data_IF_038183821868
#
_entry.id   IF_038183821868
#
_cell.length_a   1.000
_cell.length_b   1.000
_cell.length_c   1.000
_cell.angle_alpha   90.00
_cell.angle_beta   90.00
_cell.angle_gamma   90.00
#
_symmetry.space_group_name_H-M   'P 1'
#
loop_
_entity.id
_entity.type
_entity.pdbx_description
1 polymer ?
#
# COMPACT_ATOMS: atom_id res chain seq x y z
N UNK A 1 17.72 -0.15 -19.71
CA UNK A 1 18.29 -0.15 -18.00
C UNK A 1 18.15 -1.24 -17.04
N UNK A 2 18.39 -1.95 -16.58
CA UNK A 2 17.65 -3.17 -15.44
C UNK A 2 17.95 -2.41 -14.31
N UNK A 3 16.59 -2.26 -13.65
CA UNK A 3 16.49 -1.23 -12.27
C UNK A 3 16.73 -2.50 -11.19
N UNK A 4 17.60 -2.91 -10.60
CA UNK A 4 18.18 -4.22 -9.65
C UNK A 4 16.57 -4.35 -9.07
N UNK A 5 16.08 -3.24 -8.64
CA UNK A 5 15.31 -3.34 -7.30
C UNK A 5 13.81 -3.56 -7.78
N UNK A 6 13.61 -3.71 -8.92
CA UNK A 6 12.16 -3.49 -9.77
C UNK A 6 11.21 -4.62 -9.09
N UNK A 7 12.36 -5.45 -8.45
CA UNK A 7 11.45 -6.92 -7.77
C UNK A 7 11.32 -6.96 -6.08
N UNK A 8 11.73 -6.05 -5.81
CA UNK A 8 11.81 -5.45 -3.70
C UNK A 8 10.65 -5.64 -3.82
N UNK A 9 9.73 -6.70 -3.10
CA UNK A 9 7.98 -6.05 -2.57
C UNK A 9 8.16 -5.01 -1.56
N UNK A 10 7.47 -4.01 -1.65
CA UNK A 10 7.23 -2.95 -0.63
C UNK A 10 5.90 -3.24 0.15
N UNK A 11 6.10 -3.22 1.30
CA UNK A 11 5.60 -3.21 2.38
C UNK A 11 5.09 -1.41 2.74
N UNK A 12 3.65 -1.19 2.40
CA UNK A 12 3.11 -0.07 3.26
C UNK A 12 1.80 -0.75 4.22
N UNK A 13 1.37 0.68 4.90
CA UNK A 13 0.65 0.10 5.71
C UNK A 13 -1.10 0.64 4.84
N UNK A 14 -1.74 0.14 5.46
CA UNK A 14 -3.20 0.26 4.96
C UNK A 14 -3.93 0.98 5.94
N UNK A 15 -4.35 2.56 6.29
CA UNK A 15 -4.95 2.60 7.47
C UNK A 15 -6.52 2.51 7.11
N UNK A 16 -7.44 2.26 6.03
CA UNK A 16 -8.58 2.01 6.12
C UNK A 16 -8.50 2.75 4.11
N UNK A 17 -9.99 2.96 4.28
CA UNK A 17 -10.81 3.96 3.30
C UNK A 17 -11.30 5.03 3.55
N UNK A 18 -11.18 6.17 2.68
CA UNK A 18 -11.95 7.78 3.35
C UNK A 18 -13.31 7.71 2.78
N UNK A 19 -14.29 8.68 3.18
CA UNK A 19 -15.62 8.90 2.45
C UNK A 19 -16.14 8.95 0.99
N UNK A 20 -14.94 8.87 0.18
CA UNK A 20 -14.94 9.26 -1.35
C UNK A 20 -14.42 7.08 -2.04
N UNK A 21 -13.85 6.19 -0.79
CA UNK A 21 -13.94 4.87 -1.62
C UNK A 21 -12.29 5.05 -1.72
N UNK A 22 -10.97 6.11 -1.58
CA UNK A 22 -9.98 6.06 -1.69
C UNK A 22 -9.08 5.24 -0.29
N UNK A 23 -8.06 4.53 -0.74
CA UNK A 23 -7.08 3.57 0.16
C UNK A 23 -6.46 4.55 0.73
N UNK A 24 -6.29 4.91 1.98
CA UNK A 24 -5.57 5.46 2.71
C UNK A 24 -4.21 5.06 2.90
N UNK A 25 -2.79 5.18 2.48
CA UNK A 25 -1.64 4.22 2.59
C UNK A 25 -0.99 5.24 3.24
N UNK A 26 -0.14 4.83 4.42
CA UNK A 26 0.88 5.43 5.30
C UNK A 26 2.34 4.19 4.31
N UNK A 27 3.44 5.14 3.99
CA UNK A 27 4.41 4.34 3.41
C UNK A 27 5.74 4.76 4.33
N UNK A 28 6.27 3.66 4.57
CA UNK A 28 7.59 4.01 5.77
C UNK A 28 8.75 4.49 5.45
N UNK A 29 8.53 4.23 3.53
CA UNK A 29 9.74 4.22 2.97
C UNK A 29 10.36 5.43 2.65
N UNK A 30 9.55 6.37 2.47
CA UNK A 30 9.34 8.33 2.13
C UNK A 30 8.87 8.84 3.73
N UNK A 31 8.06 8.19 4.54
CA UNK A 31 7.62 8.53 6.13
C UNK A 31 6.52 9.50 4.89
N UNK A 32 5.57 8.78 3.79
CA UNK A 32 4.57 9.83 3.56
C UNK A 32 3.02 8.88 4.01
N UNK A 33 2.46 10.04 3.71
CA UNK A 33 0.90 9.53 3.42
C UNK A 33 0.22 9.37 2.34
N UNK A 34 -0.67 9.00 1.73
CA UNK A 34 -1.29 9.20 0.31
C UNK A 34 -2.39 8.77 -0.08
N UNK A 35 -3.65 8.79 -0.87
CA UNK A 35 -4.75 8.21 -1.13
C UNK A 35 -4.30 7.78 -2.76
N UNK A 36 -5.27 6.74 -2.66
CA UNK A 36 -5.31 5.74 -3.94
C UNK A 36 -6.40 5.07 -4.09
N UNK A 37 -6.78 4.96 -5.37
CA UNK A 37 -7.85 4.49 -5.79
C UNK A 37 -7.67 2.91 -5.60
N UNK A 38 -8.78 2.35 -5.18
CA UNK A 38 -8.96 1.20 -5.33
C UNK A 38 -8.47 0.14 -6.10
N UNK A 39 -9.09 0.72 -7.61
CA UNK A 39 -8.73 -0.11 -9.14
C UNK A 39 -6.93 -0.27 -8.96
N UNK A 40 -6.52 1.39 -8.56
CA UNK A 40 -5.05 1.50 -8.78
C UNK A 40 -3.93 0.61 -7.80
N UNK A 41 -4.84 0.44 -6.68
CA UNK A 41 -3.50 -0.46 -5.93
C UNK A 41 -3.73 -1.63 -6.22
N UNK A 42 -4.92 -2.27 -6.29
CA UNK A 42 -5.23 -4.08 -6.79
C UNK A 42 -4.05 -4.24 -7.56
N UNK A 43 -3.11 -2.94 -9.00
CA UNK A 43 -2.68 -3.58 -9.95
C UNK A 43 -0.99 -3.91 -9.64
N UNK A 44 -1.30 -3.42 -7.80
CA UNK A 44 0.15 -3.15 -7.44
C UNK A 44 0.22 -4.11 -6.50
N UNK A 45 -0.52 -4.27 -5.69
CA UNK A 45 -1.21 -5.35 -4.31
C UNK A 45 -0.97 -6.77 -5.20
N UNK A 46 0.10 -7.99 -4.60
CA UNK A 46 0.16 -8.75 -4.65
C UNK A 46 -1.03 -9.70 -4.15
N UNK A 47 -1.44 -9.25 -3.63
CA UNK A 47 -2.41 -9.78 -2.52
C UNK A 47 -2.36 -10.62 -1.30
N UNK A 48 -0.93 -10.33 -0.82
CA UNK A 48 -0.71 -10.53 0.66
C UNK A 48 -0.93 -9.66 1.66
N UNK A 49 -1.72 -9.69 2.88
CA UNK A 49 -1.54 -9.08 3.62
C UNK A 49 -1.37 -9.39 5.44
N UNK A 50 -1.26 -8.88 5.90
CA UNK A 50 -0.46 -9.48 7.75
C UNK A 50 -1.29 -8.22 8.44
N UNK A 51 -2.29 -9.15 8.76
CA UNK A 51 -3.32 -8.37 10.16
C UNK A 51 -2.98 -8.85 11.35
N UNK A 52 -2.87 -7.86 12.01
CA UNK A 52 -2.77 -8.35 13.50
C UNK A 52 -3.31 -7.76 14.06
N UNK A 53 -4.24 -8.51 14.74
CA UNK A 53 -5.48 -8.48 15.93
C UNK A 53 -4.89 -7.41 17.31
N UNK A 54 -5.18 -6.71 17.28
CA UNK A 54 -5.16 -6.17 18.67
C UNK A 54 -6.14 -6.45 19.89
N UNK A 55 -5.91 -7.15 20.64
CA UNK A 55 -6.59 -7.89 21.73
C UNK A 55 -6.74 -6.40 22.76
#
# INVERSE_FOLDING_TARGET
>A
MWEPLANLGHIVVVAGMDETGKIIIRDPWDATSYKMDKEEFINYWNSQAIYSLRI
#
